data_IF_557888847011
#
_entry.id   IF_557888847011
#
_cell.length_a   1.000
_cell.length_b   1.000
_cell.length_c   1.000
_cell.angle_alpha   90.00
_cell.angle_beta   90.00
_cell.angle_gamma   90.00
#
_symmetry.space_group_name_H-M   'P 1'
#
loop_
_entity.id
_entity.type
_entity.pdbx_description
1 polymer ?
#
# COMPACT_ATOMS: atom_id res chain seq x y z
N UNK A 1 -59.39 -30.33 -15.94
CA UNK A 1 -58.44 -29.35 -16.50
C UNK A 1 -57.73 -29.33 -14.75
N UNK A 2 -56.20 -29.30 -14.62
CA UNK A 2 -55.44 -29.15 -13.68
C UNK A 2 -54.13 -27.96 -14.02
N UNK A 3 -54.42 -26.60 -13.54
CA UNK A 3 -53.38 -25.78 -13.55
C UNK A 3 -52.31 -26.67 -12.63
N UNK A 4 -50.70 -26.35 -13.79
CA UNK A 4 -50.16 -27.04 -12.63
C UNK A 4 -49.28 -25.37 -12.63
N UNK A 5 -48.58 -25.15 -11.05
CA UNK A 5 -48.08 -24.08 -10.81
C UNK A 5 -46.89 -24.47 -10.96
N UNK A 6 -46.06 -23.98 -12.22
CA UNK A 6 -44.25 -24.32 -11.85
C UNK A 6 -43.78 -23.64 -11.12
N UNK A 7 -43.09 -23.63 -10.15
CA UNK A 7 -42.44 -22.75 -8.92
C UNK A 7 -40.98 -22.80 -9.77
N UNK A 8 -40.70 -21.77 -10.68
CA UNK A 8 -39.51 -21.53 -10.98
C UNK A 8 -38.60 -20.66 -9.84
N UNK A 9 -37.99 -21.90 -9.00
CA UNK A 9 -36.65 -21.31 -8.18
C UNK A 9 -36.06 -20.36 -8.89
N UNK A 10 -36.07 -19.43 -8.41
CA UNK A 10 -35.01 -17.93 -8.96
C UNK A 10 -33.70 -18.72 -8.05
N UNK A 11 -32.65 -19.15 -9.19
CA UNK A 11 -31.22 -19.48 -8.77
C UNK A 11 -30.94 -17.94 -8.51
N UNK A 12 -30.73 -17.18 -7.41
CA UNK A 12 -29.83 -16.38 -7.29
C UNK A 12 -28.51 -17.28 -6.49
N UNK A 13 -27.62 -17.09 -7.63
CA UNK A 13 -26.14 -17.57 -7.55
C UNK A 13 -25.74 -15.96 -7.22
N UNK A 14 -25.36 -16.19 -5.90
CA UNK A 14 -24.65 -14.93 -5.10
C UNK A 14 -23.24 -14.69 -6.08
N UNK A 15 -22.72 -14.02 -6.25
CA UNK A 15 -21.56 -13.40 -6.96
C UNK A 15 -21.04 -13.50 -5.58
N UNK A 16 -20.11 -14.86 -5.48
CA UNK A 16 -18.78 -14.86 -4.66
C UNK A 16 -17.66 -14.22 -5.41
N UNK A 17 -16.89 -13.15 -5.47
CA UNK A 17 -16.22 -12.78 -5.69
C UNK A 17 -15.27 -13.39 -5.62
N UNK A 18 -14.07 -14.17 -6.34
CA UNK A 18 -12.73 -14.71 -6.00
C UNK A 18 -12.03 -14.16 -5.24
N UNK A 19 -11.49 -14.74 -4.32
CA UNK A 19 -10.46 -14.06 -3.33
C UNK A 19 -9.10 -13.81 -4.40
N UNK A 20 -8.58 -12.41 -4.05
CA UNK A 20 -7.89 -11.92 -5.15
C UNK A 20 -6.23 -11.93 -4.21
N UNK A 21 -5.29 -12.08 -4.59
CA UNK A 21 -3.29 -11.90 -4.42
C UNK A 21 -3.27 -10.71 -4.00
N UNK A 22 -2.74 -10.64 -3.25
CA UNK A 22 -2.23 -8.99 -3.01
C UNK A 22 -0.61 -9.08 -2.44
N UNK A 23 0.14 -8.52 -2.79
CA UNK A 23 1.20 -8.36 -2.42
C UNK A 23 1.64 -6.96 -2.20
N UNK A 24 2.73 -6.90 -0.85
CA UNK A 24 3.19 -5.94 -0.30
C UNK A 24 4.20 -6.30 0.00
N UNK A 25 5.24 -5.20 -0.75
CA UNK A 25 6.91 -5.13 -0.68
C UNK A 25 7.10 -4.10 -0.99
N UNK A 26 8.47 -3.51 -0.31
CA UNK A 26 8.92 -2.34 -0.91
C UNK A 26 10.90 -2.74 -0.73
N UNK A 27 11.20 -2.33 -1.70
CA UNK A 27 12.63 -2.42 -2.27
C UNK A 27 13.53 -1.26 -1.34
N UNK A 28 14.35 -0.79 -0.59
CA UNK A 28 15.10 0.69 -0.10
C UNK A 28 16.41 0.24 -0.94
N UNK A 29 16.84 1.04 -1.84
CA UNK A 29 18.14 1.21 -2.38
C UNK A 29 19.07 1.66 -2.12
N UNK A 30 20.17 -0.18 -2.22
CA UNK A 30 21.22 -0.58 -1.39
C UNK A 30 21.30 -1.31 0.16
N UNK A 31 19.69 -1.60 0.43
CA UNK A 31 19.71 -2.19 1.20
C UNK A 31 19.49 -4.13 1.06
N UNK A 32 19.85 -4.58 1.36
CA UNK A 32 19.47 -6.14 1.56
C UNK A 32 17.86 -6.15 1.06
N UNK A 33 17.79 -6.87 0.35
CA UNK A 33 16.37 -7.38 0.13
C UNK A 33 15.22 -7.71 1.18
N UNK A 34 14.50 -7.31 1.67
CA UNK A 34 13.61 -7.78 2.27
C UNK A 34 12.79 -8.80 2.07
N UNK A 35 11.74 -9.49 3.29
CA UNK A 35 10.64 -10.12 3.20
C UNK A 35 9.83 -9.58 2.59
N UNK A 36 9.08 -10.01 2.01
CA UNK A 36 7.71 -9.55 1.22
C UNK A 36 6.47 -10.34 1.60
N UNK A 37 5.20 -9.12 2.43
CA UNK A 37 4.47 -10.20 2.74
C UNK A 37 3.18 -10.80 1.11
N UNK A 38 2.59 -11.39 1.05
CA UNK A 38 1.40 -12.15 0.68
C UNK A 38 -0.01 -12.47 1.33
N UNK A 39 -1.05 -12.03 0.69
CA UNK A 39 -1.91 -12.17 1.57
C UNK A 39 -3.40 -12.58 0.27
N UNK A 40 -4.75 -12.59 0.85
CA UNK A 40 -5.84 -12.47 -0.33
C UNK A 40 -6.89 -11.92 0.47
N UNK A 41 -7.83 -11.28 -0.40
CA UNK A 41 -9.00 -10.28 -0.17
C UNK A 41 -9.89 -11.55 0.06
N UNK A 42 -10.95 -10.83 1.16
CA UNK A 42 -12.27 -11.50 1.74
C UNK A 42 -13.04 -10.92 1.01
N UNK A 43 -14.36 -11.66 0.65
CA UNK A 43 -15.67 -10.83 1.01
C UNK A 43 -16.22 -9.48 1.41
N UNK A 44 -16.87 -8.81 0.66
CA UNK A 44 -17.30 -7.77 1.37
C UNK A 44 -17.90 -7.56 2.49
N UNK A 45 -18.51 -8.45 3.10
CA UNK A 45 -19.57 -8.75 4.18
C UNK A 45 -18.33 -9.26 4.98
N UNK A 46 -17.29 -9.61 5.23
CA UNK A 46 -16.78 -10.14 6.48
C UNK A 46 -15.58 -9.41 7.17
N UNK A 47 -15.31 -9.11 8.24
CA UNK A 47 -14.30 -8.20 8.67
C UNK A 47 -12.67 -8.67 7.87
N UNK A 48 -12.49 -7.77 7.64
CA UNK A 48 -10.72 -7.81 7.66
C UNK A 48 -9.63 -7.85 8.47
N UNK A 49 -9.13 -8.96 8.98
CA UNK A 49 -8.28 -9.27 9.58
C UNK A 49 -7.07 -9.22 9.17
N UNK A 50 -6.16 -8.81 9.38
CA UNK A 50 -4.47 -8.68 8.85
C UNK A 50 -4.23 -10.46 9.73
N UNK A 51 -3.75 -11.05 9.37
CA UNK A 51 -3.78 -12.50 10.59
C UNK A 51 -2.92 -13.49 9.57
N UNK A 52 -3.39 -14.94 10.40
CA UNK A 52 -3.11 -16.38 9.54
C UNK A 52 -4.15 -16.42 9.10
N UNK A 53 -5.30 -16.09 8.70
CA UNK A 53 -6.50 -16.56 7.89
C UNK A 53 -6.45 -15.63 6.43
N UNK A 54 -6.25 -14.55 6.71
CA UNK A 54 -5.35 -13.63 5.11
C UNK A 54 -4.45 -14.11 4.61
N UNK A 55 -3.76 -14.86 5.36
CA UNK A 55 -2.50 -14.97 4.83
C UNK A 55 -1.89 -15.69 3.73
N UNK A 56 -1.40 -15.51 2.66
CA UNK A 56 -0.86 -16.68 1.18
C UNK A 56 -0.21 -18.00 1.62
N UNK A 57 0.16 -19.03 1.71
CA UNK A 57 0.81 -20.08 1.79
C UNK A 57 1.20 -20.71 0.72
N UNK A 58 2.13 -21.14 0.39
CA UNK A 58 2.54 -22.12 -0.87
C UNK A 58 2.60 -21.05 -2.04
N UNK A 59 2.80 -20.15 -2.05
CA UNK A 59 3.07 -19.18 -3.30
C UNK A 59 4.52 -19.47 -3.94
N UNK A 60 4.60 -19.45 -5.00
CA UNK A 60 5.98 -19.20 -5.78
C UNK A 60 6.49 -17.83 -5.93
N UNK A 61 7.16 -17.45 -5.39
CA UNK A 61 7.75 -16.05 -5.31
C UNK A 61 9.29 -15.92 -6.30
N UNK A 62 9.46 -14.86 -6.91
CA UNK A 62 10.67 -14.86 -7.32
C UNK A 62 10.66 -13.00 -7.84
N UNK A 63 12.14 -12.49 -7.63
CA UNK A 63 12.34 -11.21 -8.25
C UNK A 63 13.60 -11.80 -8.65
N UNK A 64 13.42 -11.22 -10.36
CA UNK A 64 14.58 -11.10 -11.42
C UNK A 64 14.98 -9.60 -11.19
N UNK A 65 16.45 -9.70 -10.56
CA UNK A 65 17.10 -8.37 -10.12
C UNK A 65 18.22 -8.17 -11.24
N UNK A 66 18.23 -7.34 -12.12
CA UNK A 66 19.66 -6.92 -13.36
C UNK A 66 19.88 -8.51 -13.57
N UNK A 67 18.69 -9.38 -14.06
CA UNK A 67 18.76 -10.67 -14.65
C UNK A 67 19.02 -11.50 -14.04
N UNK A 68 19.77 -11.40 -12.46
CA UNK A 68 19.51 -12.78 -11.39
C UNK A 68 18.78 -12.63 -10.95
N UNK A 69 18.13 -13.87 -10.88
CA UNK A 69 16.61 -15.14 -10.53
C UNK A 69 17.09 -15.13 -8.76
N UNK A 70 16.14 -14.52 -8.32
CA UNK A 70 16.40 -14.31 -6.97
C UNK A 70 15.04 -15.03 -6.24
N UNK A 71 15.12 -16.27 -5.66
CA UNK A 71 13.69 -16.95 -5.22
C UNK A 71 13.22 -16.87 -3.77
N UNK A 72 12.31 -16.86 -3.63
CA UNK A 72 11.51 -16.58 -2.14
C UNK A 72 11.01 -17.52 -1.50
N UNK A 73 11.25 -17.73 -0.71
CA UNK A 73 10.78 -18.67 0.73
C UNK A 73 9.77 -18.55 1.58
N UNK A 74 8.85 -19.70 1.89
CA UNK A 74 7.87 -19.10 3.27
C UNK A 74 9.29 -18.59 4.08
N UNK A 75 8.77 -17.89 5.33
CA UNK A 75 9.43 -17.59 6.19
C UNK A 75 9.10 -18.11 7.66
N UNK A 76 10.19 -18.04 8.68
CA UNK A 76 9.01 -18.81 9.72
C UNK A 76 8.86 -17.89 10.78
N UNK A 77 9.34 -16.55 10.62
CA UNK A 77 8.64 -15.29 11.26
C UNK A 77 7.20 -15.71 11.42
N UNK A 78 6.28 -15.88 10.23
CA UNK A 78 4.82 -15.81 10.19
C UNK A 78 4.42 -15.53 9.02
N UNK A 79 3.02 -16.80 9.17
CA UNK A 79 2.80 -16.71 7.68
C UNK A 79 2.23 -15.71 6.71
N UNK A 80 2.34 -16.10 5.39
CA UNK A 80 2.20 -15.46 4.16
C UNK A 80 3.64 -14.41 4.53
N UNK A 81 4.49 -14.19 5.32
CA UNK A 81 5.99 -13.69 4.56
C UNK A 81 6.87 -14.80 4.26
N UNK A 82 7.60 -13.86 3.39
CA UNK A 82 8.24 -15.00 2.45
C UNK A 82 10.01 -13.78 2.22
N UNK A 83 10.67 -15.22 2.14
CA UNK A 83 12.13 -14.13 2.27
C UNK A 83 12.63 -14.25 0.98
N UNK A 84 14.11 -13.92 0.71
CA UNK A 84 14.81 -14.32 -0.24
C UNK A 84 15.77 -15.47 0.32
N UNK A 85 15.97 -16.51 -0.72
CA UNK A 85 17.16 -17.51 -0.18
C UNK A 85 18.40 -17.31 -0.31
N UNK A 86 18.81 -16.44 -0.79
CA UNK A 86 20.37 -15.94 -1.01
C UNK A 86 20.13 -14.57 -0.38
N UNK A 87 21.04 -14.04 0.25
CA UNK A 87 21.32 -12.27 0.55
C UNK A 87 21.67 -11.88 -0.95
N UNK A 88 21.00 -10.85 -1.30
CA UNK A 88 21.35 -9.97 -2.20
C UNK A 88 21.07 -8.54 -1.59
N UNK A 89 20.91 -7.20 -2.25
CA UNK A 89 21.00 -6.06 -2.57
C UNK A 89 20.21 -5.88 -2.89
N UNK A 90 19.44 -4.47 -3.14
CA UNK A 90 18.52 -3.95 -4.15
C UNK A 90 19.39 -2.85 -4.71
N UNK A 91 20.14 -3.64 -5.75
CA UNK A 91 21.23 -2.49 -6.59
C UNK A 91 20.19 -1.49 -6.87
N UNK A 92 21.06 0.25 -6.49
CA UNK A 92 20.54 1.17 -7.11
C UNK A 92 20.73 1.12 -8.55
N UNK A 93 19.47 1.69 -9.26
CA UNK A 93 19.31 1.83 -10.79
C UNK A 93 19.51 0.22 -11.92
N UNK A 94 19.46 -0.81 -10.79
CA UNK A 94 18.97 -2.18 -11.45
C UNK A 94 17.65 -2.41 -11.95
N UNK A 95 17.59 -2.41 -13.03
CA UNK A 95 16.21 -3.31 -13.51
C UNK A 95 15.64 -4.39 -12.38
N UNK A 96 14.26 -4.16 -12.58
CA UNK A 96 13.67 -5.37 -11.54
C UNK A 96 11.85 -5.96 -12.51
N UNK A 97 12.16 -7.28 -12.21
CA UNK A 97 10.78 -7.96 -12.65
C UNK A 97 10.67 -8.46 -11.25
N UNK A 98 9.56 -8.84 -10.29
CA UNK A 98 8.70 -9.23 -9.27
C UNK A 98 7.46 -10.18 -9.60
N UNK A 99 7.77 -11.11 -9.38
CA UNK A 99 6.27 -12.08 -9.48
C UNK A 99 6.16 -13.28 -8.70
N UNK A 100 4.86 -13.45 -8.11
CA UNK A 100 4.31 -14.10 -7.42
C UNK A 100 2.87 -14.68 -7.55
N UNK A 101 3.19 -15.87 -7.87
CA UNK A 101 2.32 -16.77 -8.14
C UNK A 101 1.47 -18.18 -7.18
N UNK A 102 0.01 -18.01 -7.02
CA UNK A 102 -0.87 -18.37 -6.13
C UNK A 102 -1.89 -18.94 -6.53
N UNK A 103 -2.56 -20.02 -6.57
CA UNK A 103 -3.43 -20.80 -7.19
C UNK A 103 -4.42 -20.45 -8.46
N UNK A 104 -3.38 -20.38 -9.38
CA UNK A 104 -3.60 -19.93 -11.00
C UNK A 104 -3.35 -18.18 -11.07
N UNK A 105 -3.36 -17.51 -9.87
CA UNK A 105 -3.51 -16.18 -9.92
C UNK A 105 -2.42 -15.73 -9.91
N UNK A 106 -1.66 -14.85 -10.53
CA UNK A 106 -0.40 -13.99 -10.69
C UNK A 106 0.02 -12.85 -10.65
N UNK A 107 0.72 -12.41 -9.39
CA UNK A 107 0.91 -10.76 -9.69
C UNK A 107 2.00 -10.46 -9.80
N UNK A 108 1.91 -9.47 -10.88
CA UNK A 108 3.54 -9.15 -11.08
C UNK A 108 3.65 -7.48 -11.34
N UNK A 109 4.92 -6.77 -10.81
CA UNK A 109 5.52 -5.59 -11.00
C UNK A 109 6.69 -5.90 -11.71
N UNK A 110 7.11 -4.72 -12.09
CA UNK A 110 8.44 -4.65 -13.01
C UNK A 110 9.16 -3.01 -12.88
N UNK A 111 10.00 -2.66 -12.93
CA UNK A 111 10.90 -1.32 -12.82
C UNK A 111 12.16 -1.56 -12.77
N UNK A 112 12.52 0.07 -11.96
CA UNK A 112 13.99 -0.17 -11.75
C UNK A 112 14.20 0.67 -10.21
N UNK A 113 15.14 -0.49 -9.51
CA UNK A 113 15.21 -0.13 -8.07
C UNK A 113 16.21 1.83 -8.59
N UNK A 114 15.21 2.77 -7.64
CA UNK A 114 15.73 3.99 -7.72
C UNK A 114 17.03 4.41 -7.07
N UNK A 115 17.68 5.18 -7.51
CA UNK A 115 18.79 5.71 -6.64
C UNK A 115 18.56 6.62 -5.55
N UNK A 116 19.25 6.27 -4.38
CA UNK A 116 19.54 6.75 -3.16
C UNK A 116 19.15 8.58 -3.07
N UNK A 117 18.44 9.07 -2.51
CA UNK A 117 18.41 10.40 -2.36
C UNK A 117 19.16 10.88 -1.00
N UNK A 118 19.86 11.64 -1.23
CA UNK A 118 20.58 12.44 -0.35
C UNK A 118 19.89 14.07 -0.23
N UNK A 119 19.97 14.44 0.90
CA UNK A 119 19.57 15.62 1.47
C UNK A 119 20.97 16.71 1.92
N UNK A 120 21.08 17.43 1.40
CA UNK A 120 22.16 17.90 1.81
C UNK A 120 22.12 19.09 2.35
N UNK A 121 21.19 19.74 2.16
CA UNK A 121 20.90 21.64 2.17
C UNK A 121 19.68 21.08 2.95
N UNK A 122 19.18 21.57 4.21
CA UNK A 122 17.53 22.40 4.49
C UNK A 122 18.08 23.69 5.09
N UNK A 123 17.78 24.57 4.24
CA UNK A 123 17.48 25.94 4.42
C UNK A 123 16.16 26.14 5.17
N UNK A 124 16.24 26.89 6.32
CA UNK A 124 15.27 27.11 7.28
C UNK A 124 15.25 28.28 7.35
N UNK A 125 14.67 29.61 6.70
CA UNK A 125 14.44 30.78 6.40
C UNK A 125 13.09 31.14 7.35
N UNK A 126 13.78 31.56 8.88
CA UNK A 126 13.13 32.24 10.05
C UNK A 126 13.10 33.59 10.16
N UNK A 127 11.95 34.22 9.86
CA UNK A 127 11.49 35.97 9.42
C UNK A 127 12.31 36.03 11.06
N UNK A 128 13.37 37.36 11.04
CA UNK A 128 13.53 38.17 12.08
C UNK A 128 12.67 38.94 12.99
N UNK A 129 11.36 38.86 12.17
CA UNK A 129 10.15 39.53 13.12
C UNK A 129 8.92 38.70 12.88
N UNK A 130 7.79 38.98 13.53
CA UNK A 130 6.79 37.94 13.50
C UNK A 130 6.25 38.70 12.51
N UNK A 131 5.92 37.90 11.71
CA UNK A 131 4.94 38.27 9.99
C UNK A 131 3.44 38.60 10.39
N UNK A 132 2.85 39.56 10.52
CA UNK A 132 1.20 39.86 10.56
C UNK A 132 0.98 39.27 9.49
N UNK A 133 -0.26 38.22 10.27
CA UNK A 133 -0.75 37.05 9.35
C UNK A 133 -2.38 37.21 9.76
N UNK A 134 -3.30 36.89 9.24
CA UNK A 134 -4.71 37.17 9.45
C UNK A 134 -5.08 35.92 9.50
N UNK A 135 -5.29 35.39 10.66
CA UNK A 135 -5.86 33.47 10.79
C UNK A 135 -7.32 33.68 10.88
N UNK A 136 -7.23 32.72 9.26
CA UNK A 136 -8.67 32.77 9.27
C UNK A 136 -9.67 31.15 9.57
N UNK A 137 -10.03 31.40 10.25
CA UNK A 137 -10.68 30.15 11.28
C UNK A 137 -12.05 29.66 10.03
N UNK A 138 -11.52 28.88 9.44
CA UNK A 138 -12.46 27.76 8.62
C UNK A 138 -13.49 27.16 8.75
N UNK A 139 -13.55 27.06 10.21
CA UNK A 139 -14.82 26.12 10.73
C UNK A 139 -15.75 27.27 11.37
N UNK A 140 -15.54 28.53 11.58
CA UNK A 140 -16.48 29.77 12.11
C UNK A 140 -16.89 30.43 10.92
N UNK A 141 -16.58 29.86 9.70
CA UNK A 141 -17.35 30.70 8.85
C UNK A 141 -18.61 30.54 8.25
N UNK A 142 -19.38 30.70 9.42
CA UNK A 142 -20.89 31.18 9.66
C UNK A 142 -21.47 31.81 8.65
N UNK A 143 -22.17 31.33 8.07
CA UNK A 143 -22.70 32.01 6.47
C UNK A 143 -23.74 33.24 6.40
N UNK A 144 -23.13 34.34 7.13
CA UNK A 144 -23.18 35.79 7.32
C UNK A 144 -22.21 36.41 7.21
N UNK A 145 -22.09 36.91 6.05
CA UNK A 145 -20.81 37.81 5.81
C UNK A 145 -20.04 38.72 6.36
N UNK A 146 -20.36 39.28 8.10
CA UNK A 146 -20.28 40.45 8.49
C UNK A 146 -19.16 40.56 9.98
N UNK A 147 -19.58 39.03 9.88
CA UNK A 147 -18.63 38.43 11.58
C UNK A 147 -17.61 38.15 11.62
N UNK A 148 -16.98 38.12 10.83
CA UNK A 148 -15.34 36.96 10.55
C UNK A 148 -14.84 37.11 12.27
N UNK A 149 -14.79 36.42 12.95
CA UNK A 149 -14.17 36.63 14.31
C UNK A 149 -12.02 36.81 13.90
N UNK A 150 -11.73 37.67 13.09
CA UNK A 150 -11.00 37.95 12.93
C UNK A 150 -9.83 38.57 14.05
N UNK A 151 -8.74 37.82 14.45
CA UNK A 151 -7.51 38.17 15.64
C UNK A 151 -6.71 38.58 15.30
N UNK A 152 -6.26 39.96 15.35
CA UNK A 152 -4.75 40.14 15.40
C UNK A 152 -4.07 39.30 15.88
N UNK A 153 -2.80 38.64 15.62
CA UNK A 153 -1.62 38.06 16.54
C UNK A 153 -0.86 37.55 15.26
N UNK A 154 0.72 37.07 15.94
CA UNK A 154 1.69 36.89 15.63
C UNK A 154 1.52 35.33 14.83
N UNK A 155 1.77 34.74 13.67
CA UNK A 155 2.10 33.49 13.75
C UNK A 155 3.57 33.18 13.43
N UNK A 156 3.92 32.35 13.97
CA UNK A 156 5.75 32.09 12.98
C UNK A 156 5.23 30.35 12.05
N UNK A 157 5.25 30.84 10.55
CA UNK A 157 4.98 30.06 9.68
C UNK A 157 6.06 28.97 9.79
N UNK A 158 6.22 28.01 9.72
CA UNK A 158 7.56 27.43 9.41
C UNK A 158 6.83 26.46 8.06
N UNK A 159 7.37 27.27 7.32
CA UNK A 159 7.65 26.19 5.98
C UNK A 159 8.42 25.29 5.45
N UNK A 160 8.31 23.99 5.69
CA UNK A 160 9.16 22.83 5.03
C UNK A 160 9.39 22.47 4.20
#
# INVERSE_FOLDING_TARGET
MAAMLVLARCDSVEPVEPDRLVVEAFFDAGRPLPPVTLRRTLPLGEPYEVGPGTAVTDAEVVLDLDGQVIAYRPDTAGPGRYRPVVEAVATPRAPFVFTARWRGQEARAAGTIPPPIHLDTVEVSVPERPVQAVLLDSLNLAIDSLSVGARQGFIYPVEV
#
